data_IF_246256712627
#
_entry.id   IF_246256712627
#
_cell.length_a   1.000
_cell.length_b   1.000
_cell.length_c   1.000
_cell.angle_alpha   90.00
_cell.angle_beta   90.00
_cell.angle_gamma   90.00
#
_symmetry.space_group_name_H-M   'P 1'
#
loop_
_entity.id
_entity.type
_entity.pdbx_description
1 polymer ?
#
# COMPACT_ATOMS: atom_id res chain seq x y z
N UNK A 1 -7.31 8.53 -5.75
CA UNK A 1 -7.50 7.62 -4.56
C UNK A 1 -8.76 7.58 -5.32
N UNK A 2 -9.55 7.31 -6.17
CA UNK A 2 -11.23 7.22 -6.58
C UNK A 2 -11.40 6.22 -6.63
N UNK A 3 -10.43 4.85 -7.34
CA UNK A 3 -10.34 3.79 -7.27
C UNK A 3 -11.00 2.78 -6.09
N UNK A 4 -10.31 3.23 -4.90
CA UNK A 4 -10.66 2.68 -3.57
C UNK A 4 -11.31 3.88 -2.60
N UNK A 5 -11.53 4.20 -2.79
CA UNK A 5 -12.43 5.28 -1.95
C UNK A 5 -13.69 4.82 -0.79
N UNK A 6 -13.78 3.61 -1.60
CA UNK A 6 -15.03 2.98 -0.72
C UNK A 6 -14.80 1.84 0.11
N UNK A 7 -13.58 1.34 -0.21
CA UNK A 7 -12.83 -0.11 -0.58
C UNK A 7 -12.46 -0.68 0.49
N UNK A 8 -12.73 -1.57 1.33
CA UNK A 8 -12.10 -2.16 2.37
C UNK A 8 -11.78 -3.69 2.15
N UNK A 9 -10.27 -3.75 2.19
CA UNK A 9 -9.87 -5.06 2.32
C UNK A 9 -9.75 -6.18 3.32
N UNK A 10 -10.12 -6.87 3.71
CA UNK A 10 -10.40 -7.53 5.26
C UNK A 10 -9.58 -8.71 5.27
N UNK A 11 -8.21 -8.96 6.26
CA UNK A 11 -8.15 -10.19 6.11
C UNK A 11 -7.81 -10.66 7.81
N UNK A 12 -7.39 -11.14 8.36
CA UNK A 12 -7.32 -11.69 9.65
C UNK A 12 -6.47 -10.79 10.38
N UNK A 13 -5.18 -11.08 9.81
CA UNK A 13 -3.94 -10.60 10.66
C UNK A 13 -4.12 -8.69 10.20
N UNK A 14 -4.60 -8.15 9.10
CA UNK A 14 -4.64 -6.58 8.62
C UNK A 14 -5.81 -6.48 7.59
N UNK A 15 -6.05 -5.30 8.21
CA UNK A 15 -7.15 -4.39 7.25
C UNK A 15 -6.97 -3.35 6.32
N UNK A 16 -7.28 -3.14 4.93
CA UNK A 16 -6.87 -2.13 4.37
C UNK A 16 -7.73 -1.05 4.43
N UNK A 17 -7.79 0.07 4.31
CA UNK A 17 -8.70 1.00 4.66
C UNK A 17 -8.52 2.05 3.56
N UNK A 18 -9.12 2.52 3.14
CA UNK A 18 -8.77 4.07 2.39
C UNK A 18 -8.19 5.08 3.20
N UNK A 19 -7.18 5.72 2.50
CA UNK A 19 -6.15 6.98 3.22
C UNK A 19 -7.66 8.01 3.30
N UNK A 20 -7.91 8.72 4.36
CA UNK A 20 -8.63 9.48 4.60
C UNK A 20 -8.19 10.52 5.93
N UNK A 21 -9.44 11.87 6.11
CA UNK A 21 -9.07 13.17 6.72
C UNK A 21 -8.54 12.62 7.92
N UNK A 22 -8.98 11.29 8.83
CA UNK A 22 -9.43 11.28 10.25
C UNK A 22 -7.77 10.09 10.87
N UNK A 23 -7.06 9.76 9.26
CA UNK A 23 -6.00 9.26 9.55
C UNK A 23 -4.48 10.43 9.27
N UNK A 24 -4.69 11.10 9.24
CA UNK A 24 -3.85 12.41 8.53
C UNK A 24 -3.13 12.74 10.40
N UNK A 25 -3.87 12.93 11.15
CA UNK A 25 -2.74 13.23 12.56
C UNK A 25 -2.06 12.44 12.56
N UNK A 26 -2.12 10.96 12.94
CA UNK A 26 -1.31 9.91 12.92
C UNK A 26 -0.31 9.58 12.38
N UNK A 27 -0.64 9.79 10.89
CA UNK A 27 0.43 9.69 9.77
C UNK A 27 1.70 10.74 10.10
N UNK A 28 1.00 11.67 10.41
CA UNK A 28 2.03 13.16 10.68
C UNK A 28 3.07 13.05 11.82
N UNK A 29 2.55 12.07 12.39
CA UNK A 29 3.22 11.77 13.86
C UNK A 29 3.98 10.51 13.10
N UNK A 30 3.70 9.72 12.03
CA UNK A 30 4.86 9.08 11.84
C UNK A 30 6.04 9.39 11.07
N UNK A 31 5.57 10.48 9.89
CA UNK A 31 6.23 11.63 9.48
C UNK A 31 7.58 11.82 10.47
N UNK A 32 7.32 12.34 11.88
CA UNK A 32 8.26 13.30 12.35
C UNK A 32 9.26 12.34 12.82
N UNK A 33 9.24 10.61 12.47
CA UNK A 33 10.57 10.08 12.54
C UNK A 33 11.69 9.93 11.51
N UNK A 34 12.34 10.59 11.80
CA UNK A 34 13.41 10.69 10.55
C UNK A 34 14.14 9.25 9.81
N UNK A 35 13.80 8.32 10.68
CA UNK A 35 14.62 6.88 9.84
C UNK A 35 13.21 6.96 8.98
N UNK A 36 12.28 6.50 9.45
CA UNK A 36 11.03 6.47 8.30
C UNK A 36 10.69 7.07 7.42
N UNK A 37 10.94 8.48 7.29
CA UNK A 37 11.20 9.42 6.54
C UNK A 37 12.49 9.15 5.77
N UNK A 38 13.58 8.54 5.67
CA UNK A 38 14.38 8.35 5.14
C UNK A 38 14.18 6.96 4.35
N UNK A 39 13.17 6.03 4.75
CA UNK A 39 13.29 5.20 4.39
C UNK A 39 12.23 4.78 3.44
N UNK A 40 11.29 5.89 3.08
CA UNK A 40 9.67 6.16 2.67
C UNK A 40 10.44 7.34 1.57
N UNK A 41 11.51 7.98 1.55
CA UNK A 41 11.78 8.75 0.29
C UNK A 41 11.20 10.60 1.30
N UNK A 42 10.63 10.51 2.10
CA UNK A 42 9.43 12.20 2.50
C UNK A 42 10.00 12.64 3.01
N UNK A 43 9.70 14.04 2.63
CA UNK A 43 10.26 15.53 2.83
C UNK A 43 9.27 15.64 4.69
N UNK A 44 9.56 16.51 5.15
CA UNK A 44 8.94 16.84 6.27
C UNK A 44 8.11 18.09 5.73
N UNK A 45 6.47 17.86 6.29
CA UNK A 45 5.77 18.47 6.31
C UNK A 45 5.04 18.93 7.57
N UNK A 46 4.37 20.06 7.82
CA UNK A 46 4.05 20.74 8.25
C UNK A 46 1.88 19.57 8.97
N UNK A 47 1.77 19.65 9.56
CA UNK A 47 -0.01 19.02 10.00
C UNK A 47 -0.86 19.53 9.10
N UNK A 48 -0.69 20.91 9.20
CA UNK A 48 -1.95 21.74 7.89
C UNK A 48 -1.33 21.04 6.49
N UNK A 49 0.08 21.12 5.73
CA UNK A 49 0.15 20.80 4.83
C UNK A 49 0.05 19.46 4.25
N UNK A 50 0.38 18.17 5.41
CA UNK A 50 -0.47 16.96 5.47
C UNK A 50 -1.98 16.93 5.30
N UNK A 51 -2.59 17.66 5.79
CA UNK A 51 -4.39 17.52 5.48
C UNK A 51 -4.20 18.52 3.68
N UNK A 52 -3.51 19.35 3.82
CA UNK A 52 -3.79 19.55 1.97
C UNK A 52 -2.99 18.73 0.76
N UNK A 53 -2.43 17.90 1.32
CA UNK A 53 -1.61 16.85 0.32
C UNK A 53 -3.15 15.54 0.64
N UNK A 54 -3.25 15.10 1.65
CA UNK A 54 -4.18 14.33 1.48
C UNK A 54 -6.16 14.67 0.88
N UNK A 55 -6.31 15.91 1.05
CA UNK A 55 -7.45 16.39 0.09
C UNK A 55 -6.88 16.53 -1.33
N UNK A 56 -5.56 16.96 -1.85
CA UNK A 56 -5.15 16.43 -3.29
C UNK A 56 -5.15 14.84 -3.80
N UNK A 57 -4.35 14.24 -2.54
CA UNK A 57 -4.64 12.82 -3.11
C UNK A 57 -5.72 12.38 -3.16
N UNK A 58 -6.27 12.35 -1.87
CA UNK A 58 -8.13 12.26 -2.41
C UNK A 58 -8.90 11.94 -3.74
N UNK A 59 -8.49 12.65 -5.24
CA UNK A 59 -8.96 12.75 -6.19
C UNK A 59 -7.75 12.61 -6.91
N UNK A 60 -6.93 12.11 -7.17
CA UNK A 60 -5.56 12.01 -7.84
C UNK A 60 -6.12 10.96 -8.24
N UNK A 61 -6.01 10.31 -9.56
CA UNK A 61 -6.12 9.06 -10.56
C UNK A 61 -4.85 8.74 -10.77
N UNK A 62 -3.53 9.05 -10.62
CA UNK A 62 -2.60 8.26 -10.35
C UNK A 62 -1.84 8.16 -9.19
N UNK A 63 -2.68 8.00 -8.31
CA UNK A 63 -2.13 7.36 -6.96
C UNK A 63 -3.32 6.73 -5.97
N UNK A 64 -3.25 5.34 -5.81
CA UNK A 64 -4.12 4.68 -4.34
C UNK A 64 -2.88 4.30 -3.29
N UNK A 65 -4.03 4.84 -2.17
CA UNK A 65 -3.70 4.53 -0.84
C UNK A 65 -4.22 4.06 0.34
N UNK A 66 -3.76 2.52 0.51
CA UNK A 66 -4.42 2.15 1.52
C UNK A 66 -3.58 2.83 2.93
N UNK A 67 -4.48 2.74 4.16
CA UNK A 67 -3.87 2.61 5.51
C UNK A 67 -4.23 1.32 5.73
N UNK A 68 -3.10 0.37 6.86
CA UNK A 68 -3.16 -0.56 7.45
C UNK A 68 -3.74 -0.47 8.47
N UNK A 69 -4.68 -1.35 9.03
CA UNK A 69 -5.11 -0.94 10.36
C UNK A 69 -4.96 -2.84 11.24
N UNK A 70 -4.49 -3.04 11.77
CA UNK A 70 -4.14 -4.11 12.45
C UNK A 70 -5.72 -4.85 12.59
N UNK A 71 -5.90 -6.14 12.15
CA UNK A 71 -6.87 -7.47 12.01
C UNK A 71 -7.57 -7.69 12.92
N UNK A 72 -6.29 -7.95 14.12
CA UNK A 72 -6.49 -9.26 15.43
C UNK A 72 -7.58 -8.98 16.22
N UNK A 73 -8.29 -7.69 16.44
CA UNK A 73 -9.57 -7.12 17.15
C UNK A 73 -10.62 -6.84 16.98
N UNK A 74 -10.45 -7.10 14.81
CA UNK A 74 -11.36 -7.11 14.28
C UNK A 74 -12.53 -8.60 14.37
N UNK A 75 -13.84 -8.24 14.99
CA UNK A 75 -14.33 -9.50 14.89
C UNK A 75 -14.93 -10.13 14.10
N UNK A 76 -14.89 -11.35 13.71
CA UNK A 76 -15.13 -11.79 12.56
C UNK A 76 -17.05 -12.04 11.85
N UNK A 77 -17.19 -10.70 11.41
CA UNK A 77 -18.59 -10.79 11.88
C UNK A 77 -19.06 -10.65 10.18
N UNK A 78 -19.19 -12.01 9.31
CA UNK A 78 -19.18 -11.91 7.93
C UNK A 78 -20.37 -11.03 6.91
N UNK A 79 -21.73 -11.00 7.66
CA UNK A 79 -22.39 -10.18 7.08
C UNK A 79 -22.46 -8.55 7.74
N UNK A 80 -21.62 -7.77 8.85
CA UNK A 80 -21.39 -7.19 9.26
C UNK A 80 -21.02 -5.81 8.58
N UNK A 81 -21.97 -4.51 7.93
CA UNK A 81 -21.42 -3.65 7.47
C UNK A 81 -20.25 -2.68 8.27
N UNK A 82 -18.99 -2.53 7.23
CA UNK A 82 -18.29 -2.08 7.64
C UNK A 82 -17.97 -0.64 7.54
N UNK A 83 -18.52 0.25 9.12
CA UNK A 83 -18.15 1.82 9.21
C UNK A 83 -17.16 2.37 9.48
N UNK A 84 -16.69 3.78 9.23
CA UNK A 84 -15.76 4.45 10.17
C UNK A 84 -15.68 4.23 11.98
N UNK A 85 -16.52 3.90 12.64
CA UNK A 85 -16.65 4.00 13.71
C UNK A 85 -15.78 2.43 14.65
N UNK A 86 -16.18 1.50 13.83
CA UNK A 86 -16.16 0.26 13.55
C UNK A 86 -14.48 0.21 13.42
N UNK A 87 -13.63 0.80 12.14
CA UNK A 87 -12.73 0.84 11.91
C UNK A 87 -11.44 1.82 12.80
N UNK A 88 -12.20 2.96 13.28
CA UNK A 88 -11.40 3.86 14.00
C UNK A 88 -10.78 2.98 15.58
N UNK A 89 -11.13 1.82 16.08
CA UNK A 89 -11.11 1.08 17.50
C UNK A 89 -9.77 0.22 16.69
N UNK A 90 -9.31 0.26 15.32
CA UNK A 90 -8.18 -0.59 14.99
C UNK A 90 -7.13 0.03 15.16
N UNK A 91 -5.82 -0.29 15.80
CA UNK A 91 -4.86 0.49 15.30
C UNK A 91 -4.26 0.67 13.98
N UNK A 92 -3.89 1.98 13.71
CA UNK A 92 -3.10 1.93 12.24
C UNK A 92 -1.86 1.94 12.43
N UNK A 93 -1.45 1.01 11.48
CA UNK A 93 0.23 0.68 11.52
C UNK A 93 1.29 0.67 10.57
N UNK A 94 0.26 1.38 9.91
CA UNK A 94 1.28 1.47 8.38
C UNK A 94 0.33 2.09 7.10
N UNK A 95 1.12 2.00 6.02
CA UNK A 95 0.36 2.18 4.42
C UNK A 95 0.78 1.80 3.58
N UNK A 96 -0.04 1.13 2.36
CA UNK A 96 0.58 0.85 1.15
C UNK A 96 0.04 1.60 -0.03
N UNK A 97 1.06 1.66 -1.43
CA UNK A 97 1.01 2.37 -1.88
C UNK A 97 0.63 2.04 -3.57
N UNK A 98 -0.04 2.45 -4.06
CA UNK A 98 0.17 2.23 -5.73
C UNK A 98 0.38 4.18 -6.55
N UNK A 99 1.60 3.67 -7.17
CA UNK A 99 2.14 5.15 -8.17
C UNK A 99 1.77 5.17 -9.56
N UNK A 100 0.77 5.33 -10.15
CA UNK A 100 1.03 5.24 -11.58
C UNK A 100 2.01 6.08 -12.47
N UNK A 101 2.43 5.81 -13.33
CA UNK A 101 3.89 6.70 -14.50
C UNK A 101 2.55 6.23 -15.74
N UNK A 102 2.88 7.02 -16.83
CA UNK A 102 1.93 7.11 -18.04
C UNK A 102 0.96 6.67 -18.18
N UNK A 103 0.20 6.89 -18.91
CA UNK A 103 -1.23 6.41 -19.28
C UNK A 103 -1.48 4.94 -19.72
N UNK A 104 -2.06 3.72 -19.41
CA UNK A 104 -2.28 2.48 -19.28
C UNK A 104 -2.12 2.06 -20.84
N UNK A 105 -2.24 2.78 -22.07
CA UNK A 105 -2.23 2.30 -23.16
C UNK A 105 -1.09 2.75 -23.51
N UNK A 106 0.24 3.29 -23.02
CA UNK A 106 1.59 3.47 -23.65
C UNK A 106 2.41 2.52 -23.17
N UNK A 107 3.55 2.52 -24.13
CA UNK A 107 4.71 1.47 -23.92
C UNK A 107 5.46 1.56 -22.46
N UNK A 108 5.21 3.10 -21.67
CA UNK A 108 6.03 3.89 -20.60
C UNK A 108 5.39 3.37 -19.52
N UNK A 109 3.65 3.42 -19.42
CA UNK A 109 3.13 2.58 -18.12
C UNK A 109 3.95 1.59 -17.69
N UNK A 110 3.71 2.45 -15.89
CA UNK A 110 3.91 1.37 -15.00
C UNK A 110 3.55 1.89 -13.61
N UNK A 111 3.70 0.84 -12.83
CA UNK A 111 2.53 1.24 -11.29
C UNK A 111 3.60 0.67 -9.97
N UNK A 112 4.43 1.67 -9.27
CA UNK A 112 4.88 1.41 -8.66
C UNK A 112 4.63 1.01 -7.06
N UNK A 113 4.91 -0.22 -6.54
CA UNK A 113 4.22 -0.60 -5.51
C UNK A 113 5.22 -0.15 -4.21
N UNK A 114 4.46 0.83 -3.02
CA UNK A 114 5.26 1.06 -1.98
C UNK A 114 4.84 0.13 -1.03
N UNK A 115 5.35 0.26 0.25
CA UNK A 115 4.84 -0.53 1.86
C UNK A 115 5.84 0.12 2.87
N UNK A 116 5.00 0.80 4.07
CA UNK A 116 5.42 1.07 5.09
C UNK A 116 4.56 0.25 6.32
N UNK A 117 5.55 -0.32 6.97
CA UNK A 117 4.92 -0.74 8.49
C UNK A 117 5.60 0.53 9.53
N UNK A 118 4.77 1.75 9.47
CA UNK A 118 5.70 2.54 10.55
C UNK A 118 5.64 2.01 12.02
N UNK A 119 4.52 1.22 12.37
CA UNK A 119 4.22 0.80 14.30
C UNK A 119 5.34 -0.43 14.55
N UNK A 120 6.75 -0.01 15.05
CA UNK A 120 7.65 -0.97 15.58
C UNK A 120 7.25 -2.13 16.08
N UNK A 121 6.20 -2.17 16.98
CA UNK A 121 5.45 -3.55 17.59
C UNK A 121 4.73 -4.69 16.21
N UNK A 122 4.37 -4.07 15.29
CA UNK A 122 3.54 -4.74 13.97
C UNK A 122 4.96 -5.21 13.13
N UNK A 123 6.15 -4.88 13.31
CA UNK A 123 7.27 -5.37 12.04
C UNK A 123 7.67 -6.43 12.38
N UNK A 124 8.08 -7.12 11.21
CA UNK A 124 8.74 -8.30 11.62
C UNK A 124 8.06 -9.64 12.02
N UNK A 125 6.34 -9.60 11.48
CA UNK A 125 5.72 -10.57 11.85
C UNK A 125 4.55 -10.81 11.05
N UNK A 126 5.20 -10.77 9.53
CA UNK A 126 4.59 -11.32 8.09
C UNK A 126 3.96 -10.52 7.47
N UNK A 127 3.02 -9.33 8.48
CA UNK A 127 2.25 -8.11 8.18
C UNK A 127 2.32 -7.26 6.59
N UNK A 128 3.56 -6.56 6.14
CA UNK A 128 4.14 -6.64 5.02
C UNK A 128 3.72 -7.17 3.57
N UNK A 129 4.18 -8.58 3.86
CA UNK A 129 4.22 -9.51 3.29
C UNK A 129 2.39 -9.89 2.59
N UNK A 130 1.56 -10.11 4.04
CA UNK A 130 0.35 -10.42 4.00
C UNK A 130 -0.62 -8.91 3.08
N UNK A 131 -0.19 -7.66 3.20
CA UNK A 131 -0.84 -6.35 2.99
C UNK A 131 -0.42 -6.50 1.03
N UNK A 132 0.77 -6.73 0.62
CA UNK A 132 1.11 -6.73 -0.39
C UNK A 132 0.25 -7.73 -1.53
N UNK A 133 0.40 -8.51 -0.84
CA UNK A 133 -0.63 -9.48 -1.45
C UNK A 133 -1.99 -8.75 -1.49
N UNK A 134 -2.98 -8.58 -0.08
CA UNK A 134 -3.76 -8.35 -0.59
C UNK A 134 -3.99 -7.10 -1.53
N UNK A 135 -3.13 -6.63 -1.99
CA UNK A 135 -2.90 -4.92 -2.38
C UNK A 135 -2.67 -5.61 -4.01
N UNK A 136 -1.96 -6.03 -3.96
CA UNK A 136 -1.65 -6.74 -5.43
C UNK A 136 -2.89 -7.57 -5.55
N UNK A 137 -2.73 -8.44 -5.59
CA UNK A 137 -4.36 -9.33 -5.38
C UNK A 137 -5.46 -8.21 -5.89
N UNK A 138 -5.77 -7.06 -5.36
CA UNK A 138 -6.65 -6.66 -5.74
C UNK A 138 -6.94 -5.76 -6.91
N UNK A 139 -5.31 -5.14 -7.11
CA UNK A 139 -4.93 -3.96 -7.66
C UNK A 139 -5.03 -4.96 -9.41
N UNK A 140 -4.79 -6.74 -9.60
CA UNK A 140 -4.60 -7.43 -10.42
C UNK A 140 -5.58 -7.77 -11.00
N UNK A 141 -7.03 -8.02 -10.16
CA UNK A 141 -8.20 -8.60 -10.35
C UNK A 141 -8.65 -7.81 -11.45
N UNK A 142 -9.28 -8.57 -12.33
CA UNK A 142 -10.11 -7.86 -13.49
C UNK A 142 -11.73 -7.16 -13.10
N UNK A 143 -12.02 -7.74 -11.74
CA UNK A 143 -13.08 -7.41 -11.30
C UNK A 143 -12.71 -5.93 -10.71
N UNK A 144 -11.85 -5.35 -10.13
CA UNK A 144 -10.99 -4.03 -10.03
C UNK A 144 -11.22 -3.22 -10.71
N UNK A 145 -12.25 -1.71 -10.27
CA UNK A 145 -12.54 -0.77 -10.86
C UNK A 145 -11.65 0.24 -11.51
N UNK A 146 -11.58 0.71 -12.62
CA UNK A 146 -10.35 1.72 -13.01
C UNK A 146 -9.80 2.46 -12.10
N UNK A 147 -8.33 2.68 -12.18
CA UNK A 147 -7.67 2.17 -13.52
C UNK A 147 -7.47 1.20 -13.31
N UNK A 148 -7.91 0.40 -12.39
CA UNK A 148 -7.71 -1.05 -12.75
C UNK A 148 -8.25 -2.02 -13.56
N UNK A 149 -8.26 -3.09 -14.03
CA UNK A 149 -7.04 -4.12 -13.38
C UNK A 149 -5.64 -3.42 -14.09
N UNK A 150 -4.69 -3.82 -13.14
CA UNK A 150 -2.89 -3.83 -13.74
C UNK A 150 -2.32 -4.95 -13.98
N UNK A 151 -2.00 -4.52 -15.79
CA UNK A 151 -1.02 -5.76 -15.88
C UNK A 151 0.04 -5.92 -14.99
N UNK A 152 0.09 -7.25 -14.39
CA UNK A 152 1.31 -7.73 -13.19
C UNK A 152 2.36 -7.30 -13.69
N UNK A 153 3.30 -7.58 -15.14
CA UNK A 153 4.02 -7.05 -15.70
C UNK A 153 4.33 -5.72 -15.49
N UNK A 154 3.51 -4.76 -15.35
CA UNK A 154 3.73 -3.24 -14.97
C UNK A 154 4.05 -3.14 -13.64
N UNK A 155 3.64 -3.89 -12.55
CA UNK A 155 4.64 -3.56 -11.84
C UNK A 155 5.45 -3.70 -11.67
N UNK A 156 5.86 -2.14 -10.97
CA UNK A 156 7.87 -2.13 -10.36
C UNK A 156 7.67 -1.42 -8.14
N UNK A 157 8.95 -1.80 -7.84
CA UNK A 157 9.16 -1.65 -6.93
C UNK A 157 10.33 -0.94 -6.95
N UNK A 158 11.00 0.11 -6.56
CA UNK A 158 12.55 1.14 -6.15
C UNK A 158 12.70 0.97 -4.92
N UNK A 159 13.48 0.12 -4.33
CA UNK A 159 14.31 0.00 -3.13
C UNK A 159 15.57 0.39 -3.19
N UNK A 160 16.17 0.89 -2.24
CA UNK A 160 17.61 0.85 -1.41
C UNK A 160 18.08 -0.07 -1.55
N UNK A 161 19.18 0.11 -2.63
CA UNK A 161 20.29 -1.24 -2.69
C UNK A 161 20.68 -1.86 -1.09
N UNK A 162 20.73 -0.92 0.18
CA UNK A 162 20.99 -1.45 1.52
C UNK A 162 19.68 -2.02 1.95
N UNK A 163 18.46 -2.00 1.63
CA UNK A 163 17.35 -2.32 1.98
C UNK A 163 16.90 -3.60 1.91
N UNK A 164 17.70 -4.70 2.04
CA UNK A 164 17.87 -6.10 1.89
C UNK A 164 16.67 -6.70 2.47
N UNK A 165 15.59 -5.97 3.55
CA UNK A 165 14.22 -6.41 3.95
C UNK A 165 13.83 -6.38 3.25
N UNK A 166 13.11 -5.54 2.89
CA UNK A 166 12.12 -4.89 1.57
C UNK A 166 12.29 -5.52 0.40
N UNK A 167 14.20 -5.71 -0.34
CA UNK A 167 14.19 -6.31 -1.19
C UNK A 167 13.73 -7.79 -1.37
N UNK A 168 14.05 -8.71 -0.19
CA UNK A 168 13.30 -10.17 0.10
C UNK A 168 12.13 -10.39 0.45
N UNK A 169 11.54 -8.75 0.69
CA UNK A 169 9.79 -9.14 1.00
C UNK A 169 9.41 -9.00 -0.82
N UNK A 170 10.07 -8.53 -1.63
CA UNK A 170 9.11 -8.10 -2.64
C UNK A 170 9.61 -9.75 -3.69
N UNK A 171 11.29 -10.41 -3.39
CA UNK A 171 11.48 -11.64 -4.05
C UNK A 171 10.38 -12.61 -3.43
N UNK A 172 10.02 -12.39 -2.75
CA UNK A 172 8.52 -13.81 -1.86
C UNK A 172 7.30 -13.19 -2.85
N UNK A 173 7.16 -12.34 -3.32
CA UNK A 173 6.05 -11.98 -4.20
C UNK A 173 6.17 -12.46 -5.49
N UNK A 174 6.87 -12.57 -5.91
CA UNK A 174 7.31 -13.21 -7.12
C UNK A 174 7.81 -11.91 -8.18
N UNK A 175 9.04 -11.02 -7.45
CA UNK A 175 9.80 -9.57 -8.13
C UNK A 175 11.21 -10.46 -8.22
N UNK A 176 11.90 -9.69 -9.09
CA UNK A 176 13.11 -9.90 -9.71
C UNK A 176 13.76 -8.54 -9.91
N UNK A 177 15.10 -8.49 -9.24
CA UNK A 177 15.50 -7.24 -9.44
C UNK A 177 15.96 -7.05 -11.16
N UNK A 178 15.53 -6.08 -11.92
CA UNK A 178 16.18 -5.82 -12.60
C UNK A 178 17.01 -4.60 -13.96
N UNK A 179 17.15 -3.85 -12.52
CA UNK A 179 17.86 -3.10 -12.95
C UNK A 179 18.33 -2.44 -11.61
N UNK A 180 19.75 -1.83 -11.36
CA UNK A 180 20.51 -2.01 -10.35
C UNK A 180 20.36 0.18 -10.96
N UNK A 181 20.76 1.02 -9.98
CA UNK A 181 21.00 2.62 -10.15
C UNK A 181 21.89 3.20 -9.42
N UNK A 182 22.82 2.56 -9.25
CA UNK A 182 24.11 3.08 -8.60
C UNK A 182 23.94 4.57 -8.30
N UNK A 183 23.53 5.90 -9.15
CA UNK A 183 23.54 7.04 -8.85
C UNK A 183 22.36 7.75 -7.73
N UNK A 184 21.58 6.87 -7.54
CA UNK A 184 20.39 6.59 -6.27
C UNK A 184 21.01 5.76 -5.22
N UNK A 185 21.74 4.88 -5.25
CA UNK A 185 21.75 4.07 -4.30
C UNK A 185 20.64 3.11 -4.56
N UNK A 186 19.39 2.44 -5.59
CA UNK A 186 18.67 2.03 -5.68
C UNK A 186 18.47 0.93 -6.14
N UNK A 187 17.79 -0.18 -6.10
CA UNK A 187 17.20 -1.41 -6.83
C UNK A 187 16.21 -1.03 -7.61
N UNK A 188 15.64 -1.39 -8.94
CA UNK A 188 14.39 -1.67 -9.66
C UNK A 188 13.98 -3.57 -9.72
N UNK A 189 12.62 -3.51 -9.04
CA UNK A 189 12.71 -4.90 -9.00
C UNK A 189 11.04 -4.92 -9.95
N UNK A 190 10.65 -5.91 -10.51
CA UNK A 190 9.60 -5.81 -11.98
C UNK A 190 9.19 -7.17 -11.13
N UNK A 191 7.50 -7.50 -11.49
CA UNK A 191 7.12 -8.46 -11.16
C UNK A 191 7.67 -9.61 -12.62
N UNK A 192 8.07 -10.71 -12.45
CA UNK A 192 8.35 -11.92 -13.21
C UNK A 192 7.73 -13.11 -13.11
N UNK A 193 7.23 -13.06 -11.68
CA UNK A 193 6.21 -14.71 -11.67
C UNK A 193 7.66 -15.55 -11.53
N UNK A 194 8.60 -15.41 -11.11
CA UNK A 194 9.83 -16.33 -10.51
C UNK A 194 9.03 -16.52 -8.73
N UNK A 195 8.91 -18.22 -8.94
CA UNK A 195 8.50 -18.96 -7.24
C UNK A 195 7.07 -18.45 -7.43
N UNK A 196 6.30 -18.38 -8.76
CA UNK A 196 4.79 -17.24 -8.20
C UNK A 196 3.84 -18.43 -7.32
N UNK A 197 4.03 -18.18 -6.31
CA UNK A 197 2.37 -18.77 -5.54
C UNK A 197 1.53 -17.72 -5.71
N UNK A 198 0.28 -18.08 -6.10
CA UNK A 198 -1.10 -17.13 -6.87
C UNK A 198 -0.91 -16.31 -4.72
N UNK A 199 -1.09 -15.01 -5.05
CA UNK A 199 -1.23 -13.80 -3.79
C UNK A 199 -2.87 -14.02 -2.97
N UNK A 200 -2.55 -13.96 -1.86
CA UNK A 200 -3.58 -14.66 -1.10
C UNK A 200 -4.73 -13.08 -1.12
N UNK A 201 -5.71 -13.45 -1.46
CA UNK A 201 -7.01 -11.93 -1.71
C UNK A 201 -7.57 -12.38 -0.37
N UNK A 202 -7.91 -11.04 0.00
CA UNK A 202 -8.75 -10.79 1.30
C UNK A 202 -10.41 -10.65 0.89
N UNK A 203 -11.65 -9.87 2.00
CA UNK A 203 -12.56 -10.50 1.85
C UNK A 203 -12.73 -8.41 1.31
N UNK A 204 -13.08 -8.36 0.38
CA UNK A 204 -13.42 -6.84 -0.40
C UNK A 204 -15.10 -6.43 -0.05
N UNK A 205 -14.56 -5.13 0.94
CA UNK A 205 -16.51 -4.63 1.34
C UNK A 205 -15.86 -3.61 1.45
N UNK A 206 -17.33 -3.13 0.99
CA UNK A 206 -17.89 -1.29 0.46
C UNK A 206 -17.80 -1.00 2.29
N UNK A 207 -16.91 0.04 2.29
CA UNK A 207 -17.28 1.37 3.02
C UNK A 207 -18.34 2.04 3.34
N UNK A 208 -19.30 1.46 4.18
CA UNK A 208 -20.22 2.51 4.85
C UNK A 208 -20.02 3.98 5.35
N UNK A 209 -20.20 5.13 4.66
CA UNK A 209 -19.81 6.81 5.09
C UNK A 209 -21.38 7.25 5.19
#
# INVERSE_FOLDING_TARGET
>A
MRANEKTVIVHPDVVLVPYRTEHVAKYHEWMTNDELRELTASEPLSLEEEYDMQRKWQVDEDKLTFILLSGTSLEATEDAMLTPERLSGLPMIGDVNLFFKGAPDEEDFEVEVEIMIAEPAYRRRGIAHTALQLLLSYATDPASPSPLPIPKERLVARIGDKNEPSIRLFEKLGFSITKRVPVFEEVELRYTGTNAKPWISGAVKALNI
#
